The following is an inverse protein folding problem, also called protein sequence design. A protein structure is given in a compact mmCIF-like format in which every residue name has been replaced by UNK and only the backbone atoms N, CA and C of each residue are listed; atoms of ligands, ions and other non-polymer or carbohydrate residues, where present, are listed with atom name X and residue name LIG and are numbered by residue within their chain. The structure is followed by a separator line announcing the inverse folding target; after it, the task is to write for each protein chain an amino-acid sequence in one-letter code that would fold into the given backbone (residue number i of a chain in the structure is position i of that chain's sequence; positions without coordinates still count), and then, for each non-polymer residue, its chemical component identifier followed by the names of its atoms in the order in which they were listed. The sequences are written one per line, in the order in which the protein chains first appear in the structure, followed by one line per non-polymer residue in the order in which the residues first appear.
data_IF_900189951915
#
_entry.id   IF_900189951915
#
_cell.length_a   1.000
_cell.length_b   1.000
_cell.length_c   1.000
_cell.angle_alpha   90.00
_cell.angle_beta   90.00
_cell.angle_gamma   90.00
#
_symmetry.space_group_name_H-M   'P 1'
#
loop_
_entity.id
_entity.type
_entity.pdbx_description
1 polymer ?
#
# COMPACT_ATOMS: atom_id res chain seq x y z
N UNK A 1 54.24 44.29 -13.36
CA UNK A 1 54.29 45.74 -12.77
C UNK A 1 53.71 45.29 -11.76
N UNK A 2 53.84 45.56 -10.25
CA UNK A 2 54.35 46.27 -9.40
C UNK A 2 54.20 46.25 -8.09
N UNK A 3 54.45 45.18 -7.07
CA UNK A 3 55.72 46.38 -6.06
C UNK A 3 54.45 46.68 -4.68
N UNK A 4 54.27 46.54 -3.80
CA UNK A 4 55.62 46.52 -2.87
C UNK A 4 54.77 46.05 -1.46
N UNK A 5 55.95 45.33 -0.73
CA UNK A 5 56.88 45.51 0.42
C UNK A 5 55.99 46.08 1.13
N UNK A 6 55.96 45.94 3.13
CA UNK A 6 57.20 45.85 3.73
C UNK A 6 56.50 45.65 4.96
N UNK A 7 56.91 45.19 6.08
CA UNK A 7 58.08 45.87 7.47
C UNK A 7 57.18 45.10 8.16
N UNK A 8 58.37 44.54 9.02
CA UNK A 8 58.80 43.94 10.29
C UNK A 8 58.49 45.16 11.21
N UNK A 9 57.85 44.66 12.40
CA UNK A 9 58.62 45.83 13.80
C UNK A 9 58.39 44.91 14.84
N UNK A 10 60.22 44.71 15.19
CA UNK A 10 60.73 44.11 16.47
C UNK A 10 60.36 45.13 17.07
N UNK A 11 59.65 45.14 18.71
CA UNK A 11 59.74 45.91 19.87
C UNK A 11 59.66 45.41 20.88
N UNK A 12 61.44 45.45 21.10
CA UNK A 12 62.13 45.25 22.34
C UNK A 12 61.16 45.06 23.57
N UNK A 13 61.81 43.92 24.41
CA UNK A 13 61.77 44.01 25.76
C UNK A 13 62.98 45.29 26.72
N UNK A 14 61.88 46.09 27.36
CA UNK A 14 62.14 46.96 28.40
C UNK A 14 62.28 46.01 30.07
N UNK A 15 63.24 45.53 30.57
CA UNK A 15 63.43 45.25 31.80
C UNK A 15 63.28 46.25 32.56
N UNK A 16 62.65 46.42 33.22
CA UNK A 16 62.40 47.51 34.81
C UNK A 16 63.16 46.70 35.87
N UNK A 17 63.72 47.54 36.14
CA UNK A 17 64.71 47.18 37.76
C UNK A 17 64.03 46.95 39.01
N UNK A 18 64.13 45.72 39.69
CA UNK A 18 64.35 45.90 41.30
C UNK A 18 63.92 46.71 42.20
N UNK A 19 63.41 45.72 43.41
CA UNK A 19 63.28 45.96 44.21
C UNK A 19 61.79 45.85 44.93
N UNK A 20 61.45 44.89 45.81
CA UNK A 20 60.37 44.73 46.94
C UNK A 20 59.85 45.81 47.60
N UNK A 21 58.93 46.65 47.17
CA UNK A 21 58.46 47.81 47.65
C UNK A 21 57.27 46.68 49.04
N UNK A 22 57.40 47.67 50.20
CA UNK A 22 56.58 46.38 51.33
C UNK A 22 55.86 47.73 51.65
N UNK A 23 54.60 47.43 51.03
CA UNK A 23 53.30 48.16 51.44
C UNK A 23 52.84 48.12 52.92
N UNK A 24 52.88 49.24 53.86
CA UNK A 24 52.40 49.38 55.00
C UNK A 24 50.91 48.42 55.03
N UNK A 25 50.85 48.19 56.27
CA UNK A 25 49.65 46.91 56.47
C UNK A 25 48.09 47.96 56.48
N UNK A 26 47.39 47.57 55.30
CA UNK A 26 45.87 47.70 55.33
C UNK A 26 45.23 47.72 56.30
N UNK A 27 44.97 49.07 57.01
CA UNK A 27 43.90 48.64 57.93
C UNK A 27 42.71 47.58 57.91
N UNK A 28 42.43 46.44 58.27
CA UNK A 28 41.58 45.82 58.72
C UNK A 28 39.74 46.64 58.78
N UNK A 29 39.31 46.94 57.38
CA UNK A 29 38.09 47.26 57.30
C UNK A 29 36.97 46.64 57.24
N UNK A 30 36.27 46.29 59.24
CA UNK A 30 35.23 45.37 59.18
C UNK A 30 34.13 45.25 58.39
N UNK A 31 34.75 43.85 57.55
CA UNK A 31 33.20 43.52 56.81
C UNK A 31 32.35 43.06 57.87
N UNK A 32 31.29 43.55 57.09
CA UNK A 32 29.63 43.41 57.71
C UNK A 32 29.69 41.48 57.75
N UNK A 33 29.04 40.97 58.48
CA UNK A 33 28.94 39.67 58.51
C UNK A 33 27.88 39.49 57.97
N UNK A 34 28.14 38.49 56.86
CA UNK A 34 27.06 37.94 55.73
C UNK A 34 25.70 37.63 56.17
N UNK A 35 24.60 38.26 55.64
CA UNK A 35 23.50 38.74 56.32
C UNK A 35 23.34 37.15 55.52
N UNK A 36 22.12 36.55 56.74
CA UNK A 36 21.83 35.07 56.57
C UNK A 36 21.41 34.79 55.65
N UNK A 37 21.51 33.81 54.96
CA UNK A 37 21.14 33.25 53.62
C UNK A 37 19.72 33.42 53.90
N UNK A 38 18.57 33.52 52.48
CA UNK A 38 17.36 33.41 53.05
C UNK A 38 16.64 32.13 52.93
N UNK A 39 16.23 31.55 54.21
CA UNK A 39 15.79 30.12 54.16
C UNK A 39 15.10 29.55 52.95
N UNK A 40 15.27 28.74 52.51
CA UNK A 40 14.26 28.25 51.13
C UNK A 40 13.21 27.93 51.50
N UNK A 41 11.83 28.34 50.61
CA UNK A 41 10.88 28.55 51.43
C UNK A 41 10.03 26.77 51.21
N UNK A 42 9.66 27.02 52.32
CA UNK A 42 8.76 24.85 52.78
C UNK A 42 8.59 24.82 51.31
N UNK A 43 8.54 23.06 51.44
CA UNK A 43 8.38 22.41 50.23
C UNK A 43 6.73 22.43 49.97
N UNK A 44 6.52 22.95 49.27
CA UNK A 44 5.06 23.20 49.08
C UNK A 44 4.22 21.63 49.03
N UNK A 45 3.25 21.45 49.95
CA UNK A 45 2.65 20.11 49.74
C UNK A 45 2.43 20.19 48.22
N UNK A 46 2.53 19.02 47.60
CA UNK A 46 2.19 18.27 46.51
C UNK A 46 1.03 18.49 46.03
N UNK A 47 0.35 19.34 45.21
CA UNK A 47 -1.04 19.46 45.06
C UNK A 47 -1.33 17.94 44.28
N UNK A 48 -1.85 16.99 45.07
CA UNK A 48 -2.79 16.06 44.09
C UNK A 48 -3.36 15.89 43.56
N UNK A 49 -2.94 16.17 42.42
CA UNK A 49 -3.93 16.61 40.66
C UNK A 49 -4.90 15.45 41.23
N UNK A 50 -6.21 16.14 41.32
CA UNK A 50 -7.42 15.59 41.83
C UNK A 50 -8.02 15.59 39.86
N UNK A 51 -7.85 14.51 39.53
CA UNK A 51 -8.51 14.23 37.98
C UNK A 51 -9.19 14.80 37.75
N UNK A 52 -10.13 16.11 37.51
CA UNK A 52 -11.42 16.61 37.24
C UNK A 52 -11.98 15.43 36.85
N UNK A 53 -13.72 15.15 37.75
CA UNK A 53 -14.60 13.91 37.77
C UNK A 53 -14.81 13.54 36.25
N UNK A 54 -14.77 15.21 35.55
CA UNK A 54 -14.98 15.26 34.31
C UNK A 54 -14.42 14.58 33.13
N UNK A 55 -13.07 14.98 33.63
CA UNK A 55 -12.04 14.01 32.10
C UNK A 55 -12.31 12.59 32.20
N UNK A 56 -12.34 11.97 32.93
CA UNK A 56 -12.51 10.80 33.66
C UNK A 56 -13.98 10.27 33.20
N UNK A 57 -15.18 11.04 33.43
CA UNK A 57 -16.18 10.76 32.09
C UNK A 57 -16.44 10.65 30.97
N UNK A 58 -15.59 12.28 30.28
CA UNK A 58 -15.25 11.94 28.75
C UNK A 58 -14.55 11.21 28.05
N UNK A 59 -13.19 10.41 29.48
CA UNK A 59 -12.88 9.08 28.99
C UNK A 59 -13.38 8.17 28.69
N UNK A 60 -14.36 7.92 30.02
CA UNK A 60 -15.19 6.90 29.80
C UNK A 60 -15.75 6.79 28.63
N UNK A 61 -16.90 7.93 27.88
CA UNK A 61 -17.29 8.33 26.99
C UNK A 61 -16.82 7.56 25.60
N UNK A 62 -15.68 8.45 25.59
CA UNK A 62 -14.68 7.87 24.25
C UNK A 62 -14.53 6.39 24.31
N UNK A 63 -14.05 5.85 25.47
CA UNK A 63 -13.59 4.29 25.47
C UNK A 63 -15.18 3.70 24.96
N UNK A 64 -16.32 3.84 25.86
CA UNK A 64 -17.42 3.33 25.43
C UNK A 64 -17.79 3.69 23.89
N UNK A 65 -17.51 4.86 23.62
CA UNK A 65 -17.93 4.56 22.08
C UNK A 65 -16.89 4.03 21.49
N UNK A 66 -15.57 3.85 21.36
CA UNK A 66 -14.71 2.99 20.52
C UNK A 66 -15.15 1.34 20.76
N UNK A 67 -15.34 1.27 22.40
CA UNK A 67 -15.90 -0.48 22.21
C UNK A 67 -17.29 -0.88 21.82
N UNK A 68 -18.21 0.31 21.33
CA UNK A 68 -19.31 0.07 20.84
C UNK A 68 -19.34 0.10 19.18
N UNK A 69 -18.45 1.19 18.59
CA UNK A 69 -17.79 0.86 17.03
C UNK A 69 -17.45 -0.75 16.78
N UNK A 70 -16.48 -1.00 17.81
CA UNK A 70 -15.31 -2.06 17.60
C UNK A 70 -16.20 -3.71 17.67
N UNK A 71 -17.47 -3.62 18.62
CA UNK A 71 -18.54 -4.35 18.47
C UNK A 71 -19.30 -4.38 17.31
N UNK A 72 -19.78 -3.48 17.37
CA UNK A 72 -20.78 -2.99 15.86
C UNK A 72 -20.25 -3.60 14.38
N UNK A 73 -18.47 -3.47 14.01
CA UNK A 73 -17.65 -3.62 13.30
C UNK A 73 -17.45 -5.20 13.29
N UNK A 74 -17.04 -6.23 14.35
CA UNK A 74 -17.17 -7.31 14.52
C UNK A 74 -18.28 -7.90 14.61
N UNK A 75 -19.35 -7.67 15.04
CA UNK A 75 -20.44 -8.17 14.75
C UNK A 75 -21.30 -8.45 13.30
N UNK A 76 -20.27 -7.32 12.39
CA UNK A 76 -20.80 -8.01 11.02
C UNK A 76 -19.67 -9.51 10.56
N UNK A 77 -21.25 -10.25 9.98
CA UNK A 77 -20.82 -11.66 9.37
C UNK A 77 -19.56 -11.85 8.54
N UNK A 78 -19.12 -10.64 7.88
CA UNK A 78 -18.50 -10.34 6.66
C UNK A 78 -17.12 -10.32 7.48
N UNK A 79 -17.04 -9.59 9.01
CA UNK A 79 -15.90 -8.72 9.71
C UNK A 79 -14.88 -10.08 9.91
N UNK A 80 -15.10 -11.26 9.78
CA UNK A 80 -14.47 -12.40 10.56
C UNK A 80 -13.84 -13.11 9.16
N UNK A 81 -14.60 -13.55 8.46
CA UNK A 81 -13.81 -13.65 6.35
C UNK A 81 -12.93 -12.87 6.58
N UNK A 82 -13.16 -11.37 6.43
CA UNK A 82 -12.33 -10.57 6.81
C UNK A 82 -10.72 -10.65 6.93
N UNK A 83 -10.96 -10.47 8.73
CA UNK A 83 -9.63 -10.97 9.16
C UNK A 83 -9.00 -11.80 9.04
N UNK A 84 -10.11 -12.92 8.70
CA UNK A 84 -9.41 -14.34 8.38
C UNK A 84 -8.49 -14.42 7.02
N UNK A 85 -9.21 -13.90 6.33
CA UNK A 85 -8.36 -13.62 5.04
C UNK A 85 -7.20 -12.35 4.63
N UNK A 86 -7.44 -11.26 5.55
CA UNK A 86 -6.09 -10.83 5.73
C UNK A 86 -5.14 -11.02 7.12
N UNK A 87 -5.12 -11.96 7.50
CA UNK A 87 -4.25 -12.05 8.72
C UNK A 87 -4.05 -13.61 9.21
N UNK A 88 -4.86 -14.56 9.05
CA UNK A 88 -4.99 -15.69 9.21
C UNK A 88 -4.61 -16.79 8.21
N UNK A 89 -5.53 -16.84 6.96
CA UNK A 89 -5.38 -17.94 5.83
C UNK A 89 -5.42 -17.41 4.61
N UNK A 90 -4.60 -16.01 3.48
CA UNK A 90 -5.14 -15.86 2.56
C UNK A 90 -5.52 -16.71 1.73
N UNK A 91 -6.27 -16.19 0.76
CA UNK A 91 -6.91 -17.01 -0.49
C UNK A 91 -6.43 -16.65 -1.52
N UNK A 92 -5.47 -15.84 -1.62
CA UNK A 92 -4.15 -15.78 -2.66
C UNK A 92 -3.12 -16.35 -2.18
N UNK A 93 -2.17 -16.55 -2.73
CA UNK A 93 -0.76 -16.83 -3.22
C UNK A 93 -0.14 -15.96 -3.71
N UNK A 94 1.33 -15.66 -3.52
CA UNK A 94 2.14 -15.36 -4.75
C UNK A 94 3.42 -15.72 -4.54
N UNK A 95 4.17 -15.09 -5.76
CA UNK A 95 5.67 -15.72 -6.41
C UNK A 95 6.30 -14.73 -6.65
N UNK A 96 7.26 -14.71 -6.27
CA UNK A 96 8.24 -13.39 -7.23
C UNK A 96 8.88 -14.44 -8.29
N UNK A 97 8.94 -13.55 -9.53
CA UNK A 97 9.55 -14.82 -10.87
C UNK A 97 10.52 -13.32 -11.64
N UNK A 98 11.66 -13.72 -11.07
CA UNK A 98 13.15 -12.41 -11.39
C UNK A 98 12.78 -12.34 -12.98
N UNK A 99 12.68 -13.51 -13.75
CA UNK A 99 12.89 -13.42 -14.91
C UNK A 99 11.88 -14.30 -15.57
N UNK A 100 10.95 -13.96 -16.49
CA UNK A 100 9.92 -15.00 -16.99
C UNK A 100 9.87 -15.52 -18.53
N UNK A 101 9.36 -16.30 -18.55
CA UNK A 101 10.11 -17.05 -19.59
C UNK A 101 8.34 -17.25 -20.83
N UNK A 102 8.23 -15.93 -21.37
CA UNK A 102 6.73 -16.31 -22.39
C UNK A 102 6.95 -15.94 -23.19
N UNK A 103 7.96 -15.42 -23.78
CA UNK A 103 7.98 -14.98 -25.40
C UNK A 103 7.40 -13.51 -25.80
N UNK A 104 8.02 -13.18 -27.18
CA UNK A 104 7.44 -11.92 -27.52
C UNK A 104 7.70 -10.83 -26.33
N UNK A 105 7.12 -9.39 -26.61
CA UNK A 105 7.04 -8.66 -26.05
C UNK A 105 6.89 -8.88 -24.40
N UNK A 106 6.35 -10.23 -23.64
CA UNK A 106 6.64 -10.75 -22.37
C UNK A 106 8.09 -11.17 -21.92
N UNK A 107 8.62 -11.48 -22.67
CA UNK A 107 9.98 -12.18 -22.39
C UNK A 107 11.05 -11.32 -21.22
N UNK A 108 11.27 -12.50 -20.75
CA UNK A 108 12.50 -11.43 -19.30
C UNK A 108 11.89 -10.36 -18.53
N UNK A 109 10.45 -10.19 -18.29
CA UNK A 109 10.20 -9.61 -17.61
C UNK A 109 9.97 -10.06 -16.21
N UNK A 110 9.97 -8.76 -15.17
CA UNK A 110 10.40 -9.32 -13.97
C UNK A 110 8.32 -10.02 -13.48
N UNK A 111 7.97 -10.80 -12.57
CA UNK A 111 6.69 -10.99 -12.69
C UNK A 111 6.09 -11.28 -11.15
N UNK A 112 5.02 -10.56 -10.99
CA UNK A 112 4.15 -11.18 -9.21
C UNK A 112 3.47 -12.10 -9.67
N UNK A 113 3.66 -13.62 -9.82
CA UNK A 113 2.32 -14.92 -10.06
C UNK A 113 1.56 -14.48 -8.54
N UNK A 114 0.50 -14.94 -9.05
CA UNK A 114 -0.51 -14.68 -7.89
C UNK A 114 -1.80 -15.79 -8.33
N UNK A 115 -2.05 -16.66 -7.39
CA UNK A 115 -3.09 -17.81 -7.80
C UNK A 115 -3.73 -17.67 -6.62
N UNK A 116 -4.85 -18.51 -6.24
CA UNK A 116 -6.17 -18.58 -5.85
C UNK A 116 -7.32 -17.88 -5.80
N UNK A 117 -8.24 -17.84 -5.09
CA UNK A 117 -9.15 -16.95 -4.93
C UNK A 117 -9.77 -14.97 -4.34
N UNK A 118 -10.26 -14.77 -5.14
CA UNK A 118 -10.25 -12.93 -4.69
C UNK A 118 -11.16 -13.01 -3.70
N UNK A 119 -10.72 -13.14 -2.28
CA UNK A 119 -10.92 -12.71 -1.03
C UNK A 119 -11.89 -11.42 -0.75
N UNK A 120 -12.18 -11.66 0.19
CA UNK A 120 -12.88 -10.50 0.94
C UNK A 120 -11.79 -8.87 1.27
N UNK A 121 -10.28 -9.61 1.75
CA UNK A 121 -9.03 -8.98 1.49
C UNK A 121 -7.78 -9.08 0.70
N UNK A 122 -8.27 -9.36 0.02
CA UNK A 122 -7.66 -9.57 -1.50
C UNK A 122 -6.83 -8.59 -1.93
N UNK A 123 -7.50 -7.25 -1.80
CA UNK A 123 -7.04 -5.77 -2.68
C UNK A 123 -6.17 -5.44 -1.64
N UNK A 124 -5.97 -5.81 -0.14
CA UNK A 124 -4.96 -5.07 0.75
C UNK A 124 -4.21 -5.84 0.40
N UNK A 125 -3.66 -7.20 0.59
CA UNK A 125 -2.96 -7.87 0.33
C UNK A 125 -2.42 -8.33 -0.48
N UNK A 126 -3.08 -7.78 -1.99
CA UNK A 126 -2.11 -7.42 -3.23
C UNK A 126 -1.27 -5.80 -3.07
N UNK A 127 -1.63 -5.25 -2.59
CA UNK A 127 -0.81 -3.86 -2.24
C UNK A 127 0.69 -4.06 -1.44
N UNK A 128 0.39 -4.99 -0.44
CA UNK A 128 1.59 -5.53 0.50
C UNK A 128 2.53 -6.18 -0.36
N UNK A 129 2.01 -7.34 -1.45
CA UNK A 129 2.64 -8.04 -1.98
C UNK A 129 3.70 -7.45 -3.00
N UNK A 130 2.81 -6.20 -3.94
CA UNK A 130 3.16 -5.70 -4.83
C UNK A 130 4.61 -4.14 -4.26
N UNK A 131 4.52 -3.77 -3.04
CA UNK A 131 5.02 -3.31 -2.47
C UNK A 131 6.31 -4.20 -1.86
N UNK A 132 6.40 -5.42 -1.59
CA UNK A 132 7.98 -6.07 -1.42
C UNK A 132 8.47 -6.71 -2.17
N UNK A 133 7.44 -6.75 -3.40
CA UNK A 133 8.24 -7.19 -4.80
C UNK A 133 8.78 -5.84 -5.76
N UNK A 134 8.61 -4.78 -4.92
CA UNK A 134 9.41 -3.67 -5.94
C UNK A 134 9.26 -3.72 -7.26
N UNK A 135 7.97 -3.92 -7.58
CA UNK A 135 7.74 -3.38 -9.53
C UNK A 135 7.62 -2.42 -9.73
N UNK A 136 8.38 -2.49 -10.58
CA UNK A 136 8.02 -1.04 -11.68
C UNK A 136 7.35 -1.08 -12.84
N UNK A 137 7.16 -0.02 -13.34
CA UNK A 137 5.89 0.38 -15.00
C UNK A 137 6.34 -0.54 -15.66
N UNK A 138 6.16 -1.64 -16.02
CA UNK A 138 6.06 -2.11 -17.25
C UNK A 138 6.65 -3.75 -16.57
N UNK A 139 6.43 -3.99 -15.11
CA UNK A 139 6.67 -5.24 -14.60
C UNK A 139 5.34 -6.21 -14.70
N UNK A 140 5.66 -7.40 -14.43
CA UNK A 140 4.32 -8.40 -15.14
C UNK A 140 3.87 -9.05 -13.46
N UNK A 141 2.02 -8.78 -13.73
CA UNK A 141 1.41 -9.69 -12.99
C UNK A 141 1.17 -10.80 -13.81
N UNK A 142 1.28 -11.68 -13.42
CA UNK A 142 0.59 -13.35 -13.69
C UNK A 142 -0.19 -13.82 -12.90
N UNK A 143 -1.62 -14.43 -13.67
CA UNK A 143 -2.48 -14.37 -12.94
C UNK A 143 -3.35 -16.07 -12.93
N UNK A 144 -3.59 -16.65 -12.51
CA UNK A 144 -4.41 -18.12 -12.27
C UNK A 144 -5.54 -18.12 -10.85
N UNK A 145 -6.95 -18.04 -11.62
CA UNK A 145 -7.92 -17.30 -10.60
C UNK A 145 -8.90 -18.00 -10.88
N UNK A 146 -10.24 -18.53 -10.27
CA UNK A 146 -11.44 -18.77 -10.51
C UNK A 146 -12.08 -17.26 -10.43
N UNK A 147 -11.76 -15.99 -9.84
CA UNK A 147 -12.44 -15.08 -9.36
C UNK A 147 -12.92 -14.84 -8.01
N UNK A 148 -13.51 -14.12 -7.39
CA UNK A 148 -14.24 -14.23 -6.05
C UNK A 148 -14.60 -12.47 -5.94
N UNK A 149 -14.64 -11.85 -4.86
CA UNK A 149 -14.79 -10.81 -4.54
C UNK A 149 -14.90 -9.60 -5.88
N UNK A 150 -15.70 -9.38 -6.39
CA UNK A 150 -15.90 -8.23 -7.48
C UNK A 150 -15.24 -6.77 -6.78
N UNK A 151 -15.49 -6.40 -5.93
CA UNK A 151 -15.21 -5.17 -5.38
C UNK A 151 -13.11 -5.18 -5.06
N UNK A 152 -13.08 -6.13 -4.60
CA UNK A 152 -11.50 -6.40 -4.40
C UNK A 152 -10.60 -6.51 -5.61
N UNK A 153 -11.54 -7.04 -6.75
CA UNK A 153 -10.83 -7.33 -8.24
C UNK A 153 -10.78 -5.60 -8.95
N UNK A 154 -11.71 -5.55 -8.71
CA UNK A 154 -11.94 -3.98 -9.12
C UNK A 154 -10.79 -2.61 -8.76
N UNK A 155 -10.82 -2.92 -7.32
CA UNK A 155 -9.21 -2.35 -6.61
C UNK A 155 -8.36 -3.01 -7.43
N UNK A 156 -7.81 -3.71 -6.77
CA UNK A 156 -6.12 -5.03 -8.01
C UNK A 156 -6.35 -4.28 -8.69
N UNK A 157 -7.29 -4.81 -10.07
CA UNK A 157 -7.10 -3.97 -11.53
C UNK A 157 -6.67 -2.46 -11.27
N UNK A 158 -7.42 -1.89 -10.78
CA UNK A 158 -6.83 0.02 -10.65
C UNK A 158 -5.85 0.19 -9.95
N UNK A 159 -5.02 -0.75 -8.95
CA UNK A 159 -3.95 -0.63 -8.30
C UNK A 159 -2.73 -1.12 -9.98
N UNK A 160 -2.88 -2.64 -10.56
CA UNK A 160 -1.96 -2.57 -11.50
C UNK A 160 -2.12 -1.26 -12.46
N UNK A 161 -2.98 -0.72 -12.98
CA UNK A 161 -3.52 0.43 -14.08
C UNK A 161 -3.04 1.81 -13.24
N UNK A 162 -2.46 2.13 -12.48
CA UNK A 162 -1.90 3.07 -11.66
C UNK A 162 -0.43 3.23 -11.20
N UNK A 163 -0.16 1.60 -11.32
CA UNK A 163 1.44 1.22 -11.52
C UNK A 163 1.95 0.74 -12.71
N UNK A 164 1.06 1.39 -14.11
CA UNK A 164 1.20 1.01 -15.17
C UNK A 164 2.20 0.05 -15.27
N UNK A 165 1.51 -1.75 -14.22
CA UNK A 165 1.85 -2.84 -14.47
C UNK A 165 0.89 -3.57 -15.85
N UNK A 166 1.63 -4.39 -16.63
CA UNK A 166 1.12 -5.54 -17.44
C UNK A 166 0.49 -6.86 -16.62
N UNK A 167 -0.69 -7.56 -17.34
CA UNK A 167 -1.29 -8.24 -17.19
C UNK A 167 -1.00 -9.60 -18.08
N UNK A 168 -0.96 -11.29 -17.61
CA UNK A 168 -1.23 -12.13 -18.45
C UNK A 168 -1.74 -13.31 -17.51
N UNK A 169 -2.43 -14.45 -18.05
CA UNK A 169 -2.53 -15.50 -17.40
C UNK A 169 -2.06 -16.55 -17.66
N UNK A 170 -1.70 -17.57 -16.65
CA UNK A 170 -1.13 -18.50 -16.88
C UNK A 170 -0.31 -18.92 -15.24
N UNK A 171 0.19 -19.74 -15.39
CA UNK A 171 1.10 -20.36 -13.95
C UNK A 171 2.83 -20.54 -14.07
N UNK A 172 3.40 -19.80 -13.53
CA UNK A 172 4.85 -19.93 -13.96
C UNK A 172 5.21 -20.89 -12.96
N UNK A 173 6.10 -21.47 -12.85
CA UNK A 173 7.27 -22.67 -11.93
C UNK A 173 8.25 -21.38 -11.84
N UNK A 174 9.13 -22.32 -10.66
CA UNK A 174 10.50 -21.18 -10.24
C UNK A 174 11.85 -20.77 -11.28
N UNK A 175 11.65 -21.90 -12.52
CA UNK A 175 12.53 -21.23 -13.39
C UNK A 175 12.16 -19.78 -14.35
N UNK A 176 10.78 -20.05 -13.95
CA UNK A 176 10.34 -18.79 -14.87
C UNK A 176 9.30 -19.42 -15.90
N UNK A 177 9.20 -20.69 -16.40
CA UNK A 177 8.50 -21.05 -17.49
C UNK A 177 7.14 -21.05 -17.72
N UNK A 178 6.48 -20.67 -18.51
CA UNK A 178 4.41 -20.51 -18.23
C UNK A 178 4.24 -21.64 -18.80
N UNK A 179 2.91 -21.89 -17.85
CA UNK A 179 2.08 -23.11 -18.27
C UNK A 179 0.61 -22.72 -18.23
N UNK A 180 -0.50 -22.40 -19.35
CA UNK A 180 -1.33 -21.97 -20.17
C UNK A 180 -2.43 -22.31 -18.25
N UNK A 181 -3.04 -21.15 -17.78
CA UNK A 181 -4.36 -21.35 -16.84
C UNK A 181 -5.32 -20.57 -17.57
N UNK A 182 -6.10 -20.29 -16.33
CA UNK A 182 -7.60 -19.53 -16.44
C UNK A 182 -7.59 -18.23 -15.50
N UNK A 183 -8.25 -17.33 -15.75
CA UNK A 183 -8.49 -15.95 -14.98
C UNK A 183 -9.97 -15.91 -15.26
N UNK A 184 -10.89 -16.55 -14.39
CA UNK A 184 -12.36 -16.24 -14.77
C UNK A 184 -13.32 -15.64 -13.57
N UNK A 185 -14.88 -15.22 -13.97
CA UNK A 185 -15.19 -14.22 -13.18
C UNK A 185 -14.43 -12.70 -12.78
N UNK A 186 -14.57 -11.98 -11.62
CA UNK A 186 -13.95 -11.47 -11.15
C UNK A 186 -12.18 -10.76 -11.54
N UNK A 187 -11.56 -12.10 -11.55
CA UNK A 187 -10.52 -12.20 -12.12
C UNK A 187 -9.99 -11.50 -13.41
N UNK A 188 -10.97 -11.56 -14.68
CA UNK A 188 -11.06 -10.54 -15.90
C UNK A 188 -11.11 -8.94 -15.33
N UNK A 189 -11.77 -8.52 -14.00
CA UNK A 189 -11.31 -7.28 -13.79
C UNK A 189 -9.72 -7.27 -13.39
N UNK A 190 -9.42 -7.81 -12.16
CA UNK A 190 -7.51 -7.39 -12.43
C UNK A 190 -6.91 -7.83 -13.84
N UNK A 191 -7.51 -8.62 -14.67
CA UNK A 191 -6.65 -8.98 -15.45
C UNK A 191 -6.59 -7.43 -16.59
N UNK A 192 -7.63 -7.16 -16.48
CA UNK A 192 -8.51 -5.59 -17.49
C UNK A 192 -7.59 -4.51 -17.14
N UNK A 193 -6.97 -4.27 -15.50
CA UNK A 193 -6.20 -3.28 -15.18
C UNK A 193 -4.95 -3.13 -15.52
N UNK A 194 -4.09 -4.28 -16.57
CA UNK A 194 -3.11 -4.04 -17.33
C UNK A 194 -2.89 -3.31 -18.20
N UNK A 195 -1.90 -1.98 -18.38
CA UNK A 195 -1.83 -1.38 -19.47
C UNK A 195 -1.41 -2.11 -20.44
N UNK A 196 -1.24 -3.22 -20.95
CA UNK A 196 -0.60 -3.95 -21.77
C UNK A 196 -1.49 -5.85 -21.01
N UNK A 197 -1.94 -6.68 -21.92
CA UNK A 197 -2.72 -7.66 -21.42
C UNK A 197 -2.36 -8.66 -22.47
N UNK A 198 -1.40 -9.65 -22.25
CA UNK A 198 -1.10 -10.38 -23.24
C UNK A 198 -1.76 -11.65 -22.88
N UNK A 199 -1.71 -12.27 -24.33
CA UNK A 199 -3.12 -13.40 -24.56
C UNK A 199 -1.99 -13.99 -24.38
N UNK A 200 -2.14 -15.04 -23.77
CA UNK A 200 -0.79 -16.38 -23.37
C UNK A 200 -1.56 -17.75 -24.22
N UNK A 201 -1.36 -18.69 -25.52
CA UNK A 201 -1.75 -19.70 -25.83
C UNK A 201 -2.20 -20.61 -25.04
N UNK A 202 -3.42 -20.86 -24.82
CA UNK A 202 -3.90 -22.14 -24.17
C UNK A 202 -4.59 -21.49 -22.90
N UNK A 203 -4.39 -20.45 -22.15
CA UNK A 203 -4.82 -19.83 -21.32
C UNK A 203 -6.38 -19.19 -21.42
N UNK A 204 -7.32 -19.42 -20.80
CA UNK A 204 -8.42 -19.29 -20.91
C UNK A 204 -9.37 -17.44 -20.17
N UNK A 205 -9.66 -16.77 -20.49
CA UNK A 205 -10.89 -15.65 -20.37
C UNK A 205 -12.23 -16.13 -19.89
N UNK A 206 -12.59 -16.34 -18.80
CA UNK A 206 -14.25 -16.87 -18.64
C UNK A 206 -14.92 -15.55 -17.84
N UNK A 207 -15.94 -15.64 -18.59
CA UNK A 207 -17.18 -14.73 -18.32
C UNK A 207 -18.43 -15.23 -17.33
N UNK A 208 -19.16 -15.04 -16.63
CA UNK A 208 -20.16 -15.32 -16.52
C UNK A 208 -21.39 -13.62 -15.94
N UNK A 209 -22.46 -13.93 -15.91
CA UNK A 209 -23.29 -13.32 -14.77
C UNK A 209 -22.92 -12.41 -13.51
N UNK A 210 -22.81 -11.34 -13.02
CA UNK A 210 -23.12 -11.69 -11.41
C UNK A 210 -24.04 -12.72 -10.77
N UNK A 211 -23.53 -13.29 -9.91
CA UNK A 211 -24.34 -13.45 -8.80
C UNK A 211 -24.47 -13.25 -7.28
N UNK A 212 -25.67 -12.95 -6.61
CA UNK A 212 -25.28 -12.47 -5.16
C UNK A 212 -25.14 -13.82 -4.32
N UNK A 213 -24.11 -14.10 -3.00
CA UNK A 213 -24.77 -15.40 -2.02
C UNK A 213 -25.58 -14.84 -0.93
N UNK A 214 -25.49 -13.19 -1.28
CA UNK A 214 -26.99 -12.96 -0.45
C UNK A 214 -28.35 -12.52 -0.43
N UNK A 215 -29.05 -12.54 0.26
CA UNK A 215 -30.68 -12.49 0.34
C UNK A 215 -30.51 -10.93 -0.03
N UNK A 216 -30.87 -10.28 -0.99
CA UNK A 216 -30.84 -8.71 -1.32
C UNK A 216 -32.74 -8.22 -1.24
N UNK A 217 -33.06 -7.11 -0.95
CA UNK A 217 -34.20 -6.57 -0.83
C UNK A 217 -34.38 -6.05 -2.05
N UNK A 218 -33.45 -5.99 -3.06
CA UNK A 218 -33.91 -5.22 -4.63
C UNK A 218 -33.36 -5.99 -5.32
N UNK A 219 -32.97 -7.28 -5.52
CA UNK A 219 -31.89 -7.80 -6.48
C UNK A 219 -31.93 -7.45 -7.84
N UNK A 220 -32.66 -6.29 -8.49
CA UNK A 220 -32.92 -6.21 -9.86
C UNK A 220 -31.86 -4.80 -9.61
N UNK A 221 -32.52 -4.01 -8.88
CA UNK A 221 -31.58 -2.52 -8.47
C UNK A 221 -30.26 -2.79 -8.37
N UNK A 222 -30.01 -3.79 -7.53
CA UNK A 222 -28.67 -3.92 -7.17
C UNK A 222 -27.96 -4.90 -8.33
N UNK A 223 -28.44 -5.76 -9.45
CA UNK A 223 -27.91 -6.10 -10.40
C UNK A 223 -27.26 -5.00 -11.96
N UNK A 224 -28.89 -4.29 -11.83
CA UNK A 224 -28.37 -2.70 -12.35
C UNK A 224 -26.98 -2.11 -11.97
N UNK A 225 -27.11 -1.69 -10.52
CA UNK A 225 -26.38 -1.06 -10.16
C UNK A 225 -25.20 -1.87 -10.21
N UNK A 226 -24.37 -3.00 -10.17
CA UNK A 226 -23.09 -3.68 -10.07
C UNK A 226 -22.76 -3.73 -12.33
N UNK A 227 -23.94 -3.79 -13.09
CA UNK A 227 -23.97 -3.83 -14.32
C UNK A 227 -23.22 -2.45 -15.08
N UNK A 228 -23.65 -1.51 -14.32
CA UNK A 228 -23.21 0.00 -14.74
C UNK A 228 -22.10 0.18 -14.36
N UNK A 229 -21.60 -0.59 -12.75
CA UNK A 229 -20.34 0.00 -12.13
C UNK A 229 -19.21 -1.14 -12.73
N UNK A 230 -19.59 -2.26 -13.24
CA UNK A 230 -18.60 -3.01 -13.94
C UNK A 230 -18.39 -2.55 -15.52
N UNK A 231 -19.79 -1.90 -16.23
CA UNK A 231 -19.05 -1.31 -17.51
C UNK A 231 -18.22 0.03 -17.17
N UNK A 232 -18.45 0.90 -16.79
CA UNK A 232 -17.58 2.04 -16.08
C UNK A 232 -16.15 1.57 -15.41
N UNK A 233 -16.08 0.23 -14.97
CA UNK A 233 -14.68 0.39 -14.95
C UNK A 233 -14.07 -0.60 -15.95
N UNK A 234 -14.84 -1.68 -16.84
CA UNK A 234 -13.95 -2.05 -18.53
C UNK A 234 -14.06 -1.11 -19.11
N UNK A 235 -15.20 -0.21 -19.16
CA UNK A 235 -14.81 1.17 -20.17
C UNK A 235 -13.41 2.28 -20.13
N UNK A 236 -13.51 1.80 -18.49
CA UNK A 236 -11.94 3.35 -18.04
C UNK A 236 -10.66 2.67 -18.34
N UNK A 237 -10.91 0.97 -17.99
CA UNK A 237 -9.58 -0.10 -18.36
C UNK A 237 -9.62 -0.04 -20.10
N UNK A 238 -10.18 0.42 -21.43
CA UNK A 238 -10.29 0.27 -22.10
C UNK A 238 -10.93 -0.64 -23.09
N UNK A 239 -11.60 -1.52 -22.41
CA UNK A 239 -12.52 -2.75 -23.12
C UNK A 239 -13.46 -2.31 -23.32
N UNK A 240 -13.47 -3.12 -24.79
CA UNK A 240 -15.26 -2.74 -25.28
C UNK A 240 -16.74 -3.07 -24.21
N UNK A 241 -17.49 -2.02 -24.22
CA UNK A 241 -18.82 -2.64 -23.50
C UNK A 241 -19.32 -3.65 -23.77
N UNK A 242 -19.49 -4.52 -24.89
CA UNK A 242 -19.51 -5.98 -25.48
C UNK A 242 -19.06 -6.92 -24.31
N UNK A 243 -17.87 -6.26 -23.44
CA UNK A 243 -17.97 -7.37 -22.53
C UNK A 243 -18.52 -8.07 -21.57
N UNK A 244 -19.73 -6.93 -21.19
CA UNK A 244 -20.55 -6.56 -20.11
C UNK A 244 -22.25 -7.58 -20.71
N UNK A 245 -22.32 -7.70 -22.04
CA UNK A 245 -23.00 -8.08 -22.28
C UNK A 245 -22.84 -9.44 -22.78
N UNK A 246 -21.47 -10.05 -22.60
CA UNK A 246 -21.42 -11.73 -22.99
C UNK A 246 -21.30 -11.95 -21.32
N UNK A 247 -20.68 -11.21 -20.31
CA UNK A 247 -21.21 -11.28 -18.64
C UNK A 247 -22.75 -11.84 -18.84
N UNK A 248 -23.64 -10.80 -19.06
CA UNK A 248 -24.78 -10.95 -18.99
C UNK A 248 -25.42 -12.46 -19.60
N UNK A 249 -25.05 -13.17 -20.44
CA UNK A 249 -25.84 -14.49 -21.11
C UNK A 249 -25.53 -15.24 -20.58
N UNK A 250 -24.81 -15.66 -19.55
CA UNK A 250 -24.48 -16.90 -19.06
C UNK A 250 -24.39 -16.99 -17.29
N UNK A 251 -25.69 -17.84 -17.04
CA UNK A 251 -24.54 -17.98 -15.69
C UNK A 251 -23.59 -19.35 -15.50
N UNK A 252 -23.55 -19.87 -15.99
CA UNK A 252 -22.53 -20.71 -16.64
C UNK A 252 -21.20 -20.19 -16.83
N UNK A 253 -19.33 -20.22 -16.62
CA UNK A 253 -18.31 -20.13 -16.93
C UNK A 253 -18.82 -19.64 -18.87
N UNK A 254 -18.48 -18.75 -19.46
CA UNK A 254 -18.77 -19.18 -20.89
C UNK A 254 -16.76 -18.25 -20.85
N UNK A 255 -16.57 -19.17 -21.62
CA UNK A 255 -14.88 -19.01 -21.84
C UNK A 255 -14.96 -18.14 -22.94
N UNK A 256 -14.30 -16.89 -23.37
CA UNK A 256 -13.98 -16.34 -24.19
C UNK A 256 -12.89 -16.86 -25.49
N UNK A 257 -13.38 -16.97 -26.71
CA UNK A 257 -12.92 -17.29 -27.67
C UNK A 257 -11.77 -16.23 -27.81
N UNK A 258 -10.05 -16.19 -28.17
CA UNK A 258 -9.10 -15.67 -28.27
C UNK A 258 -9.63 -14.29 -29.13
N UNK A 259 -9.61 -14.94 -30.84
CA UNK A 259 -10.36 -13.44 -31.64
C UNK A 259 -11.67 -12.50 -30.95
N UNK A 260 -12.31 -12.95 -30.10
CA UNK A 260 -13.92 -12.53 -29.22
C UNK A 260 -12.52 -11.74 -28.32
N UNK A 261 -11.84 -11.57 -27.43
CA UNK A 261 -11.06 -11.08 -26.40
C UNK A 261 -10.60 -10.81 -26.72
N UNK A 262 -9.89 -10.81 -28.64
CA UNK A 262 -9.31 -9.36 -28.87
C UNK A 262 -9.94 -7.92 -29.35
N UNK A 263 -11.27 -9.07 -30.01
CA UNK A 263 -12.30 -7.84 -30.87
C UNK A 263 -13.03 -6.71 -29.48
N UNK A 264 -12.81 -7.60 -28.27
CA UNK A 264 -13.48 -6.63 -27.28
C UNK A 264 -11.95 -5.71 -26.62
N UNK A 265 -11.15 -6.40 -26.83
CA UNK A 265 -10.04 -5.18 -26.63
C UNK A 265 -9.47 -5.70 -24.99
N UNK A 266 -10.21 -6.95 -24.84
CA UNK A 266 -9.24 -7.30 -23.40
C UNK A 266 -8.18 -7.91 -23.39
N UNK A 267 -7.79 -8.77 -24.53
CA UNK A 267 -6.31 -9.18 -25.02
C UNK A 267 -6.02 -8.13 -25.50
N UNK A 268 -4.21 -7.19 -25.49
CA UNK A 268 -3.79 -6.01 -26.39
C UNK A 268 -2.79 -6.48 -27.26
N UNK A 269 -2.19 -7.75 -26.70
CA UNK A 269 -0.74 -8.13 -27.14
C UNK A 269 -1.07 -9.77 -27.28
N UNK A 270 -1.15 -10.21 -28.49
CA UNK A 270 -1.22 -11.79 -27.91
C UNK A 270 -0.11 -12.34 -28.56
N UNK A 271 0.03 -13.47 -27.54
CA UNK A 271 1.42 -13.80 -27.38
C UNK A 271 1.20 -15.45 -28.81
N UNK A 272 2.36 -14.94 -29.92
CA UNK A 272 2.15 -16.25 -30.75
C UNK A 272 3.37 -17.25 -30.47
N UNK A 273 2.98 -18.78 -30.58
CA UNK A 273 3.91 -20.03 -30.57
C UNK A 273 5.08 -19.73 -31.05
N UNK A 274 6.02 -19.17 -31.14
CA UNK A 274 7.05 -19.78 -31.52
C UNK A 274 7.49 -21.14 -32.24
#
# INVERSE_FOLDING_TARGET
MSRGDGQDGEGRFRRSPTGPSVAPPRKLVDRPAPSPWPRPPPPQPATRSKWPLGSIAIFLLLVSSILIQAYRDLSRPDAWDYLKDGYVSPSLTSALIPKLELGGAAQGRRTLFIKGEIGPAAAKWFRERLDEAQLAAGDMILMSSPGGDLNQAAIMGETIRSRGLVTAVGIADASGSVKPSYCASACVLVYAGGKTRFGVPGSGLGVHRFTSTKALDDPVAEAQKIAGAVLGYMTKMGVASSIVQAMSETKEIRWLAPKEALAMNLITDPITKR
#
